data_IF_019948993421
#
_entry.id   IF_019948993421
#
_cell.length_a   1.000
_cell.length_b   1.000
_cell.length_c   1.000
_cell.angle_alpha   90.00
_cell.angle_beta   90.00
_cell.angle_gamma   90.00
#
_symmetry.space_group_name_H-M   'P 1'
#
loop_
_entity.id
_entity.type
_entity.pdbx_description
1 polymer ?
#
# COMPACT_ATOMS: atom_id res chain seq x y z
N UNK A 1 -9.02 -8.67 1.51
CA UNK A 1 -8.80 -10.14 1.19
C UNK A 1 -7.24 -9.65 2.00
N UNK A 2 -7.03 -10.37 2.50
CA UNK A 2 -5.53 -10.32 3.29
C UNK A 2 -4.59 -10.38 2.41
N UNK A 3 -3.58 -9.85 1.84
CA UNK A 3 -2.63 -10.10 1.37
C UNK A 3 -0.99 -10.14 1.99
N UNK A 4 -0.84 -11.38 2.73
CA UNK A 4 0.57 -11.74 3.46
C UNK A 4 1.43 -12.78 2.56
N UNK A 5 2.25 -12.11 1.82
CA UNK A 5 2.60 -13.53 0.92
C UNK A 5 4.49 -13.95 1.31
N UNK A 6 5.35 -14.66 1.28
CA UNK A 6 5.75 -15.38 1.92
C UNK A 6 6.17 -15.02 3.24
N UNK A 7 7.06 -14.59 3.75
CA UNK A 7 7.30 -14.64 5.26
C UNK A 7 6.43 -13.58 6.07
N UNK A 8 5.87 -12.99 5.39
CA UNK A 8 4.20 -12.42 6.15
C UNK A 8 3.37 -13.60 6.32
N UNK A 9 3.56 -14.31 5.44
CA UNK A 9 2.12 -15.43 6.06
C UNK A 9 2.44 -16.07 7.40
N UNK A 10 3.11 -16.50 8.01
CA UNK A 10 4.04 -16.97 9.36
C UNK A 10 3.12 -15.86 10.42
N UNK A 11 3.98 -13.95 9.75
CA UNK A 11 3.27 -13.27 10.71
C UNK A 11 1.83 -13.01 10.58
N UNK A 12 1.08 -13.28 9.27
CA UNK A 12 -0.01 -13.96 9.46
C UNK A 12 -0.87 -14.67 10.65
N UNK A 13 -0.53 -15.33 10.91
CA UNK A 13 -0.84 -16.91 11.09
C UNK A 13 -0.52 -16.50 12.96
N UNK A 14 0.44 -15.98 13.24
CA UNK A 14 0.69 -15.40 14.59
C UNK A 14 -0.30 -14.56 15.34
N UNK A 15 -0.51 -13.98 13.90
CA UNK A 15 -1.55 -12.74 14.59
C UNK A 15 -2.98 -12.62 14.09
N UNK A 16 -2.97 -14.39 13.84
CA UNK A 16 -4.92 -14.74 13.61
C UNK A 16 -5.08 -15.58 15.01
N UNK A 17 -3.71 -16.06 15.81
CA UNK A 17 -4.09 -16.75 17.31
C UNK A 17 -3.90 -15.87 17.86
N UNK A 18 -3.70 -15.05 18.08
CA UNK A 18 -3.76 -13.54 19.35
C UNK A 18 -5.33 -13.49 19.83
N UNK A 19 -5.59 -13.84 20.60
CA UNK A 19 -7.14 -13.59 21.34
C UNK A 19 -7.26 -12.27 21.39
N UNK A 20 -6.58 -11.05 21.14
CA UNK A 20 -6.68 -9.49 20.95
C UNK A 20 -7.15 -9.32 20.21
N UNK A 21 -7.20 -10.00 18.78
CA UNK A 21 -7.39 -9.84 17.76
C UNK A 21 -8.32 -10.49 16.72
N UNK A 22 -9.39 -9.45 16.22
CA UNK A 22 -10.18 -9.95 15.48
C UNK A 22 -10.27 -9.92 14.48
N UNK A 23 -10.53 -11.17 13.27
CA UNK A 23 -10.59 -10.27 12.27
C UNK A 23 -12.00 -10.79 11.01
N UNK A 24 -12.43 -9.47 10.86
CA UNK A 24 -13.86 -9.83 10.48
C UNK A 24 -13.97 -9.65 8.44
N UNK A 25 -14.74 -10.58 8.06
CA UNK A 25 -14.38 -10.48 6.56
C UNK A 25 -15.34 -9.84 5.33
N UNK A 26 -15.30 -8.53 6.03
CA UNK A 26 -16.77 -7.96 5.70
C UNK A 26 -15.71 -6.47 4.57
N UNK A 27 -16.66 -5.38 3.91
CA UNK A 27 -16.13 -4.10 3.91
C UNK A 27 -16.85 -3.21 4.93
N UNK A 28 -16.05 -2.25 5.36
CA UNK A 28 -16.90 -1.29 6.14
C UNK A 28 -17.42 -0.29 5.45
N UNK A 29 -18.82 -0.15 5.39
CA UNK A 29 -19.42 0.46 4.09
C UNK A 29 -20.02 2.14 4.52
N UNK A 30 -19.69 2.42 6.38
CA UNK A 30 -19.56 3.46 6.17
C UNK A 30 -19.28 3.97 7.97
N UNK A 31 -18.86 4.53 8.07
CA UNK A 31 -18.16 5.59 9.26
C UNK A 31 -19.35 6.39 9.99
N UNK A 32 -19.48 5.93 11.10
CA UNK A 32 -20.45 7.27 12.07
C UNK A 32 -20.25 7.58 13.40
N UNK A 33 -20.39 8.96 14.09
CA UNK A 33 -20.95 9.42 15.47
C UNK A 33 -21.95 8.90 16.22
N UNK A 34 -22.11 8.52 17.01
CA UNK A 34 -22.98 8.60 17.67
C UNK A 34 -23.50 9.79 18.60
N UNK A 35 -24.61 9.77 19.28
CA UNK A 35 -24.76 10.96 20.11
C UNK A 35 -23.87 11.37 21.18
N UNK A 36 -22.87 9.93 21.31
CA UNK A 36 -21.89 9.77 22.98
C UNK A 36 -20.80 10.01 22.57
N UNK A 37 -20.21 10.42 20.72
CA UNK A 37 -19.19 10.52 20.22
C UNK A 37 -18.27 9.26 19.98
N UNK A 38 -18.74 8.36 19.84
CA UNK A 38 -18.31 7.12 19.75
C UNK A 38 -18.69 6.94 17.96
N UNK A 39 -17.36 6.04 17.84
CA UNK A 39 -17.52 5.77 16.02
C UNK A 39 -18.25 4.68 15.90
N UNK A 40 -19.79 4.29 15.05
CA UNK A 40 -19.84 2.87 15.15
C UNK A 40 -19.74 2.96 13.36
N UNK A 41 -19.28 1.65 13.31
CA UNK A 41 -19.19 1.03 12.04
C UNK A 41 -19.57 0.38 11.41
N UNK A 42 -20.57 0.31 9.92
CA UNK A 42 -21.43 -0.46 9.61
C UNK A 42 -20.66 -0.99 8.41
N UNK A 43 -20.65 -2.39 8.76
CA UNK A 43 -19.93 -3.79 7.80
C UNK A 43 -21.23 -4.72 7.78
N UNK A 44 -20.83 -5.30 6.56
CA UNK A 44 -21.46 -6.01 5.97
C UNK A 44 -20.80 -7.44 5.94
N UNK A 45 -21.04 -8.24 6.29
CA UNK A 45 -19.94 -10.05 6.81
C UNK A 45 -20.73 -10.57 5.82
N UNK A 46 -19.68 -10.74 4.74
CA UNK A 46 -20.13 -11.02 3.54
C UNK A 46 -20.63 -12.80 3.60
N UNK A 47 -19.98 -13.62 4.75
CA UNK A 47 -19.52 -14.52 4.91
C UNK A 47 -21.13 -15.63 5.35
N UNK A 48 -21.77 -14.03 6.43
CA UNK A 48 -23.36 -14.71 6.51
C UNK A 48 -24.12 -13.68 6.50
N UNK A 49 -23.95 -12.76 5.29
CA UNK A 49 -25.18 -11.95 4.82
C UNK A 49 -25.73 -10.91 5.66
N UNK A 50 -25.35 -10.68 6.72
CA UNK A 50 -26.10 -9.53 7.85
C UNK A 50 -24.57 -8.15 7.87
N UNK A 51 -26.06 -7.35 8.21
CA UNK A 51 -24.99 -6.24 7.99
C UNK A 51 -24.70 -6.01 9.94
N UNK A 52 -23.35 -5.70 10.36
CA UNK A 52 -23.21 -5.82 11.93
C UNK A 52 -23.09 -4.04 11.84
N UNK A 53 -23.10 -3.33 13.12
CA UNK A 53 -22.84 -2.13 13.68
C UNK A 53 -21.80 -2.60 14.90
N UNK A 54 -20.86 -1.98 14.58
CA UNK A 54 -19.19 -2.22 15.68
C UNK A 54 -19.20 -0.74 16.34
N UNK A 55 -19.05 -0.73 17.48
CA UNK A 55 -18.77 0.41 18.36
C UNK A 55 -17.85 0.10 18.55
N UNK A 56 -16.69 1.61 18.36
CA UNK A 56 -15.08 1.65 18.70
C UNK A 56 -15.07 3.19 19.17
N UNK A 57 -14.00 3.16 20.00
CA UNK A 57 -13.42 4.55 20.72
C UNK A 57 -12.45 4.84 19.21
N UNK A 58 -11.51 4.58 18.05
CA UNK A 58 -11.28 4.70 17.16
C UNK A 58 -11.11 3.97 15.72
N UNK A 59 -11.18 4.41 14.75
CA UNK A 59 -11.11 3.78 13.88
C UNK A 59 -9.77 3.75 12.87
N UNK A 60 -8.86 2.97 12.36
CA UNK A 60 -7.64 3.56 11.65
C UNK A 60 -7.92 3.26 10.23
N UNK A 61 -7.58 4.04 9.71
CA UNK A 61 -8.22 3.88 8.29
C UNK A 61 -6.81 3.33 7.77
N UNK A 62 -6.11 1.78 7.04
CA UNK A 62 -5.13 1.54 6.85
C UNK A 62 -5.48 2.02 4.89
N UNK A 63 -5.01 3.63 4.35
CA UNK A 63 -5.16 3.81 3.20
C UNK A 63 -4.41 3.32 2.04
N UNK A 64 -4.19 3.37 1.10
CA UNK A 64 -3.38 2.83 0.10
C UNK A 64 -2.43 4.02 0.01
N UNK A 65 -1.40 3.90 -1.01
CA UNK A 65 0.09 4.72 -1.43
C UNK A 65 -0.97 5.52 -2.71
N UNK A 66 -0.67 7.01 -2.71
CA UNK A 66 -0.39 7.45 -3.72
C UNK A 66 0.94 8.58 -3.99
N UNK A 67 1.88 8.43 -5.37
CA UNK A 67 2.42 8.55 -5.07
C UNK A 67 2.32 10.75 -5.20
N UNK A 68 3.73 11.44 -4.49
CA UNK A 68 3.28 12.61 -5.16
C UNK A 68 3.57 13.23 -6.71
N UNK A 69 4.46 12.17 -6.93
CA UNK A 69 4.32 12.77 -8.65
C UNK A 69 3.46 12.21 -9.58
N UNK A 70 1.58 12.24 -9.25
CA UNK A 70 0.34 12.50 -9.34
C UNK A 70 -0.05 13.74 -9.18
N UNK A 71 0.27 14.73 -8.66
CA UNK A 71 0.35 15.83 -8.37
C UNK A 71 1.48 16.87 -9.02
N UNK A 72 2.67 16.40 -8.63
CA UNK A 72 3.78 17.50 -9.27
C UNK A 72 4.94 15.99 -10.36
N UNK A 73 4.50 16.12 -11.30
CA UNK A 73 5.71 15.67 -11.77
C UNK A 73 7.00 16.07 -11.70
N UNK A 74 8.10 14.80 -12.61
CA UNK A 74 9.49 15.08 -12.18
C UNK A 74 9.74 16.38 -12.86
N UNK A 75 10.44 17.39 -13.04
CA UNK A 75 10.74 18.16 -14.00
C UNK A 75 11.42 17.68 -15.13
N UNK A 76 11.33 16.64 -15.66
CA UNK A 76 11.66 15.85 -17.18
C UNK A 76 10.75 15.04 -17.68
N UNK A 77 10.74 14.60 -18.77
CA UNK A 77 9.72 14.13 -19.40
C UNK A 77 9.98 12.30 -19.22
N UNK A 78 9.09 11.69 -18.58
CA UNK A 78 9.28 10.40 -18.16
C UNK A 78 8.02 9.77 -18.35
N UNK A 79 7.32 8.35 -18.75
CA UNK A 79 6.31 8.02 -18.93
C UNK A 79 5.48 7.37 -17.25
N UNK A 80 4.49 7.49 -16.95
CA UNK A 80 3.81 7.26 -15.94
C UNK A 80 2.53 6.34 -16.40
N UNK A 81 2.33 5.65 -15.20
CA UNK A 81 1.15 5.13 -15.26
C UNK A 81 -0.34 5.48 -15.05
N UNK A 82 -1.81 5.00 -14.99
CA UNK A 82 -2.84 6.16 -14.46
C UNK A 82 -2.61 6.14 -13.19
N UNK A 83 -2.34 6.05 -12.52
CA UNK A 83 -2.05 6.30 -10.82
C UNK A 83 -1.29 7.31 -10.54
N UNK A 84 -0.31 7.57 -11.53
CA UNK A 84 0.84 9.05 -11.14
C UNK A 84 2.24 8.29 -10.79
N UNK A 85 2.50 6.98 -10.74
CA UNK A 85 3.70 6.04 -10.73
C UNK A 85 4.40 6.35 -11.89
N UNK A 86 5.78 6.57 -11.85
CA UNK A 86 6.75 6.30 -12.86
C UNK A 86 6.29 4.86 -13.68
N UNK A 87 6.21 5.03 -14.93
CA UNK A 87 5.89 3.44 -15.46
C UNK A 87 7.66 3.06 -15.91
N UNK A 88 7.32 1.99 -14.49
CA UNK A 88 9.00 0.69 -14.93
C UNK A 88 10.10 1.56 -14.12
N UNK A 89 11.47 0.52 -14.15
CA UNK A 89 12.25 0.60 -13.33
C UNK A 89 12.99 1.63 -14.07
N UNK A 90 12.92 1.37 -15.47
CA UNK A 90 13.96 2.36 -16.58
C UNK A 90 12.80 3.28 -17.55
N UNK A 91 12.56 4.44 -16.53
CA UNK A 91 11.43 5.44 -16.68
C UNK A 91 12.08 5.91 -17.99
N UNK A 92 13.16 6.17 -18.39
CA UNK A 92 13.79 6.87 -19.56
C UNK A 92 15.55 6.32 -19.71
N UNK A 93 16.08 6.29 -20.84
CA UNK A 93 17.57 5.59 -20.79
C UNK A 93 18.42 7.01 -20.05
N UNK A 94 18.90 6.58 -18.90
CA UNK A 94 19.84 7.24 -18.08
C UNK A 94 19.09 7.88 -16.85
N UNK A 95 17.75 7.39 -16.94
CA UNK A 95 16.60 7.80 -15.48
C UNK A 95 15.57 6.41 -14.97
N UNK A 96 16.61 6.42 -13.89
CA UNK A 96 15.98 4.87 -12.82
C UNK A 96 15.19 5.47 -11.83
N UNK A 97 14.05 4.70 -11.73
CA UNK A 97 13.07 5.14 -10.95
C UNK A 97 12.91 3.53 -9.69
N UNK A 98 13.36 4.24 -8.74
CA UNK A 98 13.34 3.34 -7.55
C UNK A 98 12.04 3.30 -5.95
N UNK A 99 11.50 2.74 -5.48
CA UNK A 99 10.88 3.16 -4.52
C UNK A 99 9.17 3.01 -4.73
N UNK A 100 8.49 3.90 -3.78
CA UNK A 100 7.47 4.20 -3.95
C UNK A 100 7.27 5.43 -5.05
N UNK A 101 7.88 5.76 -6.02
CA UNK A 101 8.14 6.20 -7.09
C UNK A 101 7.74 5.61 -8.38
N UNK A 102 7.76 4.06 -8.32
CA UNK A 102 7.49 3.42 -9.50
C UNK A 102 6.11 2.68 -9.18
N UNK A 103 5.75 2.24 -7.84
CA UNK A 103 4.73 1.44 -7.34
C UNK A 103 4.74 1.44 -5.94
N UNK A 104 3.59 1.47 -5.18
CA UNK A 104 3.39 1.11 -4.35
C UNK A 104 4.46 -0.45 -3.46
N UNK A 105 5.53 0.08 -2.55
CA UNK A 105 6.30 -0.88 -2.37
C UNK A 105 6.45 -0.74 -0.79
N UNK A 106 7.30 -2.11 -0.10
CA UNK A 106 7.77 -2.42 0.93
C UNK A 106 8.71 -1.48 1.08
N UNK A 107 9.84 -1.39 2.32
CA UNK A 107 11.16 -1.03 2.62
C UNK A 107 11.69 -2.08 1.98
N UNK A 108 11.53 -3.53 2.08
CA UNK A 108 13.04 -4.39 1.28
C UNK A 108 12.84 -4.50 -0.04
N UNK A 109 11.82 -3.92 -0.50
CA UNK A 109 11.49 -3.47 -2.06
C UNK A 109 12.42 -2.50 -2.48
N UNK A 110 12.15 -1.32 -1.67
CA UNK A 110 12.67 0.06 -1.93
C UNK A 110 13.68 -0.07 -2.03
N UNK A 111 14.62 -1.09 -0.63
CA UNK A 111 16.11 -0.98 -1.26
C UNK A 111 16.90 -1.86 -2.10
N UNK A 112 15.85 -2.87 -2.71
CA UNK A 112 16.44 -3.89 -3.83
C UNK A 112 16.34 -2.59 -4.74
N UNK A 113 15.47 -1.88 -5.37
CA UNK A 113 15.51 -1.12 -6.47
C UNK A 113 16.53 0.15 -5.91
N UNK A 114 16.57 0.49 -4.81
CA UNK A 114 17.92 1.36 -4.83
C UNK A 114 19.09 1.07 -5.31
N UNK A 115 19.41 -0.27 -4.84
CA UNK A 115 20.21 -1.23 -5.61
C UNK A 115 20.62 -1.38 -6.79
N UNK A 116 19.63 -1.93 -7.35
CA UNK A 116 19.21 -1.95 -8.64
C UNK A 116 19.79 -0.98 -9.78
N UNK A 117 19.11 0.43 -9.46
CA UNK A 117 18.98 1.35 -9.67
C UNK A 117 20.77 2.45 -9.65
N UNK A 118 21.09 2.30 -8.66
CA UNK A 118 22.91 2.48 -8.97
C UNK A 118 23.23 1.30 -9.57
N UNK A 119 22.97 0.21 -9.73
CA UNK A 119 24.06 -0.52 -10.30
C UNK A 119 23.60 -0.34 -12.06
N UNK A 120 22.14 0.19 -12.18
CA UNK A 120 21.66 0.25 -13.34
C UNK A 120 22.43 1.38 -14.13
N UNK A 121 22.46 2.72 -13.44
CA UNK A 121 23.68 4.19 -13.40
C UNK A 121 24.48 4.05 -13.40
N UNK A 122 25.75 3.04 -12.73
CA UNK A 122 27.05 2.85 -13.33
C UNK A 122 27.08 2.02 -14.60
N UNK A 123 26.24 0.99 -14.55
CA UNK A 123 26.30 0.60 -16.30
C UNK A 123 26.44 1.40 -17.31
N UNK A 124 25.84 2.40 -16.86
CA UNK A 124 25.31 3.39 -18.16
C UNK A 124 26.25 4.51 -18.60
N UNK A 125 27.04 4.78 -17.02
CA UNK A 125 27.94 6.18 -17.32
C UNK A 125 29.60 4.94 -17.87
N UNK A 126 29.53 3.74 -17.36
CA UNK A 126 30.85 2.94 -17.42
C UNK A 126 30.97 2.27 -18.84
N UNK A 127 29.93 2.03 -19.37
CA UNK A 127 29.29 1.73 -21.37
C UNK A 127 29.24 3.16 -22.27
N UNK A 128 30.31 4.43 -21.95
CA UNK A 128 30.08 5.16 -22.92
C UNK A 128 31.57 4.83 -23.35
#
# INVERSE_FOLDING_TARGET
DIRATDRLEDFFRKVKEDENVVFFKGKVAKIEEDAEKNLVLRVEDTTAGSLHEIKVDMAVLATGMQPNTSEVPVPTSVPYDDYGFLAGVDARAGLYAAGCTRTPAGVSESVQDGTAAALKAIKSIARR
#
